data_IF_649153034136
#
_entry.id   IF_649153034136
#
_cell.length_a   1.000
_cell.length_b   1.000
_cell.length_c   1.000
_cell.angle_alpha   90.00
_cell.angle_beta   90.00
_cell.angle_gamma   90.00
#
_symmetry.space_group_name_H-M   'P 1'
#
loop_
_entity.id
_entity.type
_entity.pdbx_description
1 polymer ?
#
# COMPACT_ATOMS: atom_id res chain seq x y z
N UNK A 1 0.27 -19.96 9.86
CA UNK A 1 0.72 -19.04 10.67
C UNK A 1 1.87 -18.16 10.83
N UNK A 2 2.83 -17.73 9.94
CA UNK A 2 4.09 -16.87 10.01
C UNK A 2 3.83 -15.63 11.09
N UNK A 3 4.52 -15.26 11.71
CA UNK A 3 4.68 -13.92 12.18
C UNK A 3 6.08 -13.38 11.50
N UNK A 4 6.25 -11.94 11.34
CA UNK A 4 7.73 -11.76 10.89
C UNK A 4 8.31 -10.64 12.16
N UNK A 5 9.10 -11.02 12.72
CA UNK A 5 9.50 -10.04 14.12
C UNK A 5 10.52 -9.34 14.08
N UNK A 6 10.60 -7.99 13.94
CA UNK A 6 11.88 -7.43 13.80
C UNK A 6 12.46 -6.82 14.87
N UNK A 7 13.86 -6.47 15.62
CA UNK A 7 14.17 -6.40 16.56
C UNK A 7 15.07 -4.73 16.10
N UNK A 8 15.14 -4.47 17.76
CA UNK A 8 15.96 -2.85 17.44
C UNK A 8 17.51 -3.31 16.80
N UNK A 9 18.01 -4.15 16.94
CA UNK A 9 19.33 -4.35 16.61
C UNK A 9 19.44 -4.33 14.78
N UNK A 10 18.52 -5.19 14.16
CA UNK A 10 18.31 -5.04 12.49
C UNK A 10 17.49 -4.31 11.70
N UNK A 11 16.82 -3.34 12.92
CA UNK A 11 16.74 -2.11 12.72
C UNK A 11 17.89 -1.21 12.04
N UNK A 12 18.86 -1.17 13.13
CA UNK A 12 19.65 -0.38 12.97
C UNK A 12 20.76 -0.53 12.07
N UNK A 13 20.94 -1.64 11.84
CA UNK A 13 22.25 -2.50 10.87
C UNK A 13 21.32 -2.11 9.41
N UNK A 14 20.15 -2.29 9.26
CA UNK A 14 19.96 -1.80 7.80
C UNK A 14 19.47 -0.23 7.16
N UNK A 15 19.41 0.43 8.00
CA UNK A 15 19.59 1.85 7.94
C UNK A 15 20.78 2.38 7.29
N UNK A 16 21.99 2.08 8.11
CA UNK A 16 23.55 2.44 7.98
C UNK A 16 23.91 1.82 6.71
N UNK A 17 23.34 0.93 5.99
CA UNK A 17 23.85 0.38 4.70
C UNK A 17 23.47 0.91 3.41
N UNK A 18 22.02 1.60 3.42
CA UNK A 18 21.92 2.01 2.49
C UNK A 18 22.06 4.13 2.43
N UNK A 19 23.23 4.14 1.73
CA UNK A 19 23.73 5.61 1.66
C UNK A 19 22.97 6.44 0.27
N UNK A 20 21.54 7.60 0.56
CA UNK A 20 20.82 7.79 -0.03
C UNK A 20 21.44 9.48 -0.27
N UNK A 21 21.85 9.15 -1.56
CA UNK A 21 22.47 10.69 -2.52
C UNK A 21 21.21 11.43 -2.44
N UNK A 22 20.82 12.92 -2.30
CA UNK A 22 19.62 13.69 -1.89
C UNK A 22 20.14 14.26 -3.55
N UNK A 23 19.03 14.34 -4.52
CA UNK A 23 19.30 14.61 -5.57
C UNK A 23 18.22 15.79 -5.32
N UNK A 24 18.72 16.90 -5.73
CA UNK A 24 18.00 18.20 -5.96
C UNK A 24 16.97 18.04 -6.68
N UNK A 25 15.96 18.22 -5.85
CA UNK A 25 14.11 18.10 -6.78
C UNK A 25 14.25 19.82 -6.71
N UNK A 26 14.45 20.93 -7.51
CA UNK A 26 14.42 21.78 -7.68
C UNK A 26 13.53 22.78 -6.79
N UNK A 27 13.32 23.88 -6.13
CA UNK A 27 12.45 24.48 -5.49
C UNK A 27 10.59 24.38 -5.96
N UNK A 28 9.70 23.84 -5.11
CA UNK A 28 8.49 23.77 -5.47
C UNK A 28 8.11 26.00 -5.40
N UNK A 29 7.80 25.02 -6.83
CA UNK A 29 6.87 26.37 -7.40
C UNK A 29 5.60 27.45 -6.38
N UNK A 30 6.11 28.69 -6.43
CA UNK A 30 5.44 29.36 -5.18
C UNK A 30 4.08 30.21 -5.98
N UNK A 31 3.90 29.94 -7.05
CA UNK A 31 2.98 30.66 -7.81
C UNK A 31 1.98 29.86 -8.50
N UNK A 32 0.37 30.07 -8.40
CA UNK A 32 -0.60 29.61 -9.03
C UNK A 32 -0.52 29.89 -10.72
N UNK A 33 -0.13 30.28 -11.36
CA UNK A 33 -0.10 30.71 -12.28
C UNK A 33 0.79 29.92 -13.85
N UNK A 34 2.21 29.84 -13.00
CA UNK A 34 3.26 28.96 -13.56
C UNK A 34 2.79 27.52 -14.30
N UNK A 35 1.73 26.83 -14.58
CA UNK A 35 1.31 25.47 -14.68
C UNK A 35 1.30 25.50 -16.46
N UNK A 36 1.06 26.16 -16.71
CA UNK A 36 1.68 26.59 -17.99
C UNK A 36 2.61 25.97 -19.14
N UNK A 37 3.35 26.72 -18.25
CA UNK A 37 4.74 26.27 -18.69
C UNK A 37 5.55 24.36 -18.85
N UNK A 38 4.70 23.79 -18.02
CA UNK A 38 4.91 22.77 -17.71
C UNK A 38 4.98 21.80 -19.02
N UNK A 39 5.88 21.12 -19.84
CA UNK A 39 5.82 20.21 -20.80
C UNK A 39 5.60 18.98 -19.99
N UNK A 40 4.63 18.03 -21.22
CA UNK A 40 4.16 16.83 -20.65
C UNK A 40 4.93 15.99 -19.73
N UNK A 41 5.22 15.88 -18.60
CA UNK A 41 4.37 14.41 -17.50
C UNK A 41 3.05 15.26 -16.73
N UNK A 42 2.96 16.96 -16.43
CA UNK A 42 2.27 16.85 -15.72
C UNK A 42 0.93 17.04 -16.14
N UNK A 43 -0.08 16.98 -17.20
CA UNK A 43 -1.29 17.28 -17.59
C UNK A 43 -1.90 16.25 -17.97
N UNK A 44 -1.74 14.89 -17.54
CA UNK A 44 -2.54 13.72 -17.28
C UNK A 44 -3.57 13.86 -15.74
N UNK A 45 -4.42 14.77 -16.12
CA UNK A 45 -5.57 14.76 -15.24
C UNK A 45 -6.59 13.48 -15.26
N UNK A 46 -7.27 13.20 -14.29
CA UNK A 46 -7.77 11.87 -14.55
C UNK A 46 -9.29 12.00 -15.45
N UNK A 47 -9.49 13.63 -15.97
CA UNK A 47 -10.62 13.30 -16.78
C UNK A 47 -10.37 13.12 -18.11
N UNK A 48 -9.20 13.71 -18.55
CA UNK A 48 -8.83 13.66 -19.59
C UNK A 48 -8.85 11.82 -19.93
N UNK A 49 -7.84 10.78 -18.81
CA UNK A 49 -7.75 9.58 -19.52
C UNK A 49 -9.08 9.48 -19.52
N UNK A 50 -10.51 9.61 -18.81
CA UNK A 50 -11.86 9.12 -18.60
C UNK A 50 -12.54 9.79 -20.45
N UNK A 51 -12.13 10.81 -20.87
CA UNK A 51 -12.48 11.10 -21.89
C UNK A 51 -11.73 10.39 -23.29
N UNK A 52 -10.83 10.18 -23.13
CA UNK A 52 -9.72 9.27 -24.35
C UNK A 52 -10.11 8.00 -23.94
N UNK A 53 -10.51 7.36 -22.79
CA UNK A 53 -11.06 6.05 -23.01
C UNK A 53 -12.72 6.19 -23.48
N UNK A 54 -13.57 6.84 -23.34
CA UNK A 54 -14.77 7.54 -24.22
C UNK A 54 -14.93 7.42 -25.28
N UNK A 55 -13.43 7.94 -26.29
CA UNK A 55 -13.35 8.74 -27.19
C UNK A 55 -12.57 7.77 -27.90
N UNK A 56 -12.65 6.26 -27.54
CA UNK A 56 -12.33 5.08 -28.64
C UNK A 56 -11.37 5.52 -29.41
N UNK A 57 -9.90 6.11 -28.80
CA UNK A 57 -9.02 6.21 -29.68
C UNK A 57 -7.83 5.29 -29.14
N UNK A 58 -8.26 4.52 -28.44
CA UNK A 58 -6.87 3.17 -28.40
C UNK A 58 -7.60 2.00 -29.47
N UNK A 59 -6.35 1.63 -29.98
CA UNK A 59 -6.92 0.21 -31.22
C UNK A 59 -7.66 -1.01 -30.48
N UNK A 60 -8.88 -1.34 -31.26
CA UNK A 60 -9.22 -2.52 -30.84
C UNK A 60 -8.58 -4.12 -30.69
N UNK A 61 -7.19 -4.04 -30.48
CA UNK A 61 -5.97 -5.14 -29.99
C UNK A 61 -6.92 -5.47 -28.34
N UNK A 62 -7.47 -4.81 -27.92
CA UNK A 62 -7.58 -5.34 -26.46
C UNK A 62 -8.84 -5.87 -26.62
N UNK A 63 -8.96 -6.99 -27.03
CA UNK A 63 -9.78 -8.48 -26.67
C UNK A 63 -9.83 -8.54 -24.90
N UNK A 64 -11.19 -8.83 -24.21
CA UNK A 64 -11.02 -9.16 -23.13
C UNK A 64 -10.31 -10.53 -22.16
N UNK A 65 -8.96 -10.03 -22.79
CA UNK A 65 -7.86 -10.75 -22.59
C UNK A 65 -7.99 -11.42 -20.98
N UNK A 66 -8.18 -12.70 -21.05
CA UNK A 66 -8.19 -13.14 -19.32
C UNK A 66 -7.49 -12.39 -18.31
N UNK A 67 -8.65 -11.83 -17.74
CA UNK A 67 -8.23 -10.58 -16.79
C UNK A 67 -7.86 -11.48 -15.44
N UNK A 68 -6.85 -12.29 -14.98
CA UNK A 68 -6.61 -12.53 -14.08
C UNK A 68 -7.19 -11.35 -12.82
N UNK A 69 -8.10 -12.21 -11.84
CA UNK A 69 -8.38 -10.80 -10.72
C UNK A 69 -7.30 -10.42 -10.23
N UNK A 70 -7.43 -8.84 -9.88
CA UNK A 70 -5.90 -8.18 -9.23
C UNK A 70 -5.92 -8.73 -8.28
N UNK A 71 -4.68 -8.81 -7.57
CA UNK A 71 -4.51 -9.13 -6.05
C UNK A 71 -5.52 -8.73 -5.44
N UNK A 72 -5.11 -7.22 -5.54
CA UNK A 72 -6.14 -6.12 -4.56
C UNK A 72 -7.39 -7.07 -4.43
N UNK A 73 -8.09 -7.14 -5.23
CA UNK A 73 -9.18 -8.01 -5.60
C UNK A 73 -9.76 -9.04 -4.97
N UNK A 74 -8.56 -9.93 -5.49
CA UNK A 74 -8.26 -11.17 -4.57
C UNK A 74 -8.63 -11.06 -3.16
N UNK A 75 -7.62 -9.99 -2.61
CA UNK A 75 -7.81 -9.71 -1.12
C UNK A 75 -8.67 -9.46 -0.42
N UNK A 76 -9.35 -8.63 -0.84
CA UNK A 76 -10.78 -7.40 -0.66
C UNK A 76 -11.48 -8.66 -0.97
N UNK A 77 -12.26 -9.49 -1.81
CA UNK A 77 -13.15 -10.78 -1.80
C UNK A 77 -12.85 -11.31 -0.91
N UNK A 78 -11.24 -12.14 -0.36
CA UNK A 78 -11.62 -12.98 0.50
C UNK A 78 -11.65 -12.33 2.03
N UNK A 79 -11.65 -10.92 2.22
CA UNK A 79 -12.17 -10.50 3.74
C UNK A 79 -13.58 -10.13 3.69
N UNK A 80 -13.92 -9.65 2.63
CA UNK A 80 -15.61 -9.20 2.07
C UNK A 80 -16.49 -10.43 2.43
N UNK A 81 -15.94 -12.01 2.00
CA UNK A 81 -16.51 -13.23 2.03
C UNK A 81 -16.63 -13.78 3.60
N UNK A 82 -15.55 -13.16 4.10
CA UNK A 82 -14.89 -13.87 5.72
C UNK A 82 -15.84 -12.68 7.14
N UNK A 83 -16.86 -12.03 6.34
CA UNK A 83 -17.53 -11.23 7.07
C UNK A 83 -17.07 -9.69 7.53
N UNK A 84 -15.69 -9.56 7.18
CA UNK A 84 -15.00 -8.15 7.46
C UNK A 84 -15.82 -7.34 6.85
N UNK A 85 -15.89 -5.98 7.30
CA UNK A 85 -15.80 -4.60 6.76
C UNK A 85 -14.85 -4.24 6.65
N UNK A 86 -14.42 -3.65 4.79
CA UNK A 86 -13.39 -2.83 4.85
C UNK A 86 -13.58 -1.51 4.31
N UNK A 87 -12.68 -0.87 4.27
CA UNK A 87 -12.74 0.80 3.93
C UNK A 87 -11.28 1.08 3.20
N UNK A 88 -10.80 1.98 2.33
CA UNK A 88 -9.81 2.13 2.03
C UNK A 88 -8.46 2.06 3.25
N UNK A 89 -7.15 1.83 2.63
CA UNK A 89 -6.44 1.97 3.75
C UNK A 89 -5.26 3.17 3.70
N UNK A 90 -5.51 3.87 2.19
CA UNK A 90 -4.61 5.21 1.97
C UNK A 90 -4.58 6.21 2.99
N UNK A 91 -4.93 6.73 3.50
CA UNK A 91 -4.82 7.06 5.24
C UNK A 91 -3.47 6.50 5.82
N UNK A 92 -2.92 5.50 5.62
CA UNK A 92 -2.68 4.77 6.80
C UNK A 92 -1.13 4.04 6.01
N UNK A 93 -0.67 4.61 4.57
CA UNK A 93 -0.51 3.36 3.67
C UNK A 93 -0.43 1.97 3.34
N UNK A 94 -1.16 1.81 4.07
CA UNK A 94 -2.17 0.40 3.25
C UNK A 94 -3.30 0.53 2.12
N UNK A 95 -3.17 -0.60 1.50
CA UNK A 95 -4.80 -0.82 0.65
C UNK A 95 -5.93 -0.93 1.27
N UNK A 96 -5.70 -1.45 2.20
CA UNK A 96 -7.41 -1.86 2.96
C UNK A 96 -7.41 -1.44 4.54
N UNK A 97 -8.44 -0.81 5.33
CA UNK A 97 -8.46 -0.86 6.75
C UNK A 97 -9.71 -1.86 6.97
N UNK A 98 -9.10 -2.77 8.01
CA UNK A 98 -10.30 -3.87 8.40
C UNK A 98 -11.22 -3.51 10.04
N UNK A 99 -12.55 -4.07 9.74
CA UNK A 99 -12.99 -3.74 10.72
C UNK A 99 -14.18 -4.80 11.30
N UNK A 100 -14.13 -5.33 12.79
CA UNK A 100 -14.52 -5.95 13.09
C UNK A 100 -16.20 -6.36 12.82
N UNK A 101 -16.75 -4.55 12.44
CA UNK A 101 -18.17 -4.44 12.49
C UNK A 101 -18.56 -3.03 11.62
N UNK A 102 -19.68 -2.78 11.80
CA UNK A 102 -19.38 -1.42 10.45
C UNK A 102 -18.63 -0.31 10.87
N UNK A 103 -18.03 0.49 9.74
CA UNK A 103 -17.12 1.60 9.82
C UNK A 103 -17.58 2.51 10.73
N UNK A 104 -18.73 2.85 10.82
CA UNK A 104 -19.63 3.91 11.37
C UNK A 104 -19.52 3.80 13.39
N UNK A 105 -19.44 2.39 13.61
CA UNK A 105 -19.48 2.10 15.05
C UNK A 105 -18.19 1.43 15.60
N UNK A 106 -17.21 0.99 15.09
CA UNK A 106 -15.99 0.35 15.48
C UNK A 106 -15.02 0.95 14.78
N UNK A 107 -14.08 0.97 15.32
CA UNK A 107 -12.36 1.62 14.66
C UNK A 107 -12.16 0.16 14.23
N UNK A 108 -10.94 0.17 12.86
CA UNK A 108 -10.35 -0.47 12.17
C UNK A 108 -9.46 -0.98 13.00
N UNK A 109 -9.13 -2.27 13.09
CA UNK A 109 -8.08 -2.72 13.75
C UNK A 109 -6.80 -3.34 13.48
N UNK A 110 -7.22 -3.93 11.79
CA UNK A 110 -6.10 -3.87 11.01
C UNK A 110 -5.69 -3.06 9.99
N UNK A 111 -4.79 -2.50 9.08
CA UNK A 111 -4.42 -2.09 8.19
C UNK A 111 -3.95 -3.71 7.41
N UNK A 112 -4.00 -3.74 6.29
CA UNK A 112 -3.84 -4.71 5.63
C UNK A 112 -3.15 -3.92 3.95
N UNK A 113 -1.51 -4.30 3.75
CA UNK A 113 -1.05 -3.84 3.00
C UNK A 113 -0.89 -5.26 1.40
N UNK A 114 -1.54 -5.32 0.39
CA UNK A 114 -1.23 -6.33 -1.07
C UNK A 114 0.22 -5.88 -1.34
N UNK A 115 0.94 -7.01 -0.58
CA UNK A 115 2.10 -6.87 -1.69
C UNK A 115 2.78 -8.36 -2.16
N UNK A 116 3.44 -8.10 -3.35
CA UNK A 116 4.25 -9.48 -3.88
C UNK A 116 5.18 -9.86 -3.03
N UNK A 117 6.08 -8.44 -3.04
CA UNK A 117 7.34 -8.17 -2.16
C UNK A 117 7.42 -7.04 -1.88
N UNK A 118 8.14 -6.97 -0.31
CA UNK A 118 8.32 -6.25 0.73
C UNK A 118 9.69 -5.95 1.46
N UNK A 119 9.81 -4.46 0.75
CA UNK A 119 11.34 -4.12 1.35
C UNK A 119 11.44 -3.75 2.41
N UNK A 120 12.33 -4.43 3.46
CA UNK A 120 12.85 -3.83 4.76
C UNK A 120 12.44 -2.41 5.79
N UNK A 121 12.51 -1.52 4.53
CA UNK A 121 12.34 0.08 4.73
C UNK A 121 11.13 0.45 4.59
N UNK A 122 10.24 -0.14 4.05
CA UNK A 122 8.93 -0.30 3.62
C UNK A 122 8.24 -0.34 4.43
N UNK A 123 8.67 -1.95 4.88
CA UNK A 123 7.90 -2.77 5.76
C UNK A 123 8.30 -2.27 7.18
N UNK A 124 9.22 -1.08 7.92
CA UNK A 124 9.27 -0.94 8.79
C UNK A 124 8.56 0.73 8.99
N UNK A 125 8.69 1.07 7.38
CA UNK A 125 7.82 2.06 7.44
C UNK A 125 6.54 2.49 8.08
N UNK A 126 5.79 1.24 6.98
CA UNK A 126 4.22 0.54 7.09
C UNK A 126 4.04 0.61 8.70
N UNK A 127 5.09 -0.08 9.66
CA UNK A 127 5.13 -0.65 10.90
C UNK A 127 4.86 0.42 11.96
N UNK A 128 5.54 1.08 11.78
CA UNK A 128 5.26 2.44 12.13
C UNK A 128 4.19 3.64 12.45
N UNK A 129 3.65 3.76 11.36
CA UNK A 129 2.20 4.39 11.14
C UNK A 129 1.70 3.49 11.74
N UNK A 130 1.53 1.97 11.26
CA UNK A 130 0.38 1.32 12.20
C UNK A 130 0.55 1.38 13.66
N UNK A 131 1.25 1.08 14.17
CA UNK A 131 2.16 1.38 15.56
C UNK A 131 1.27 2.85 16.34
N UNK A 132 1.99 4.03 15.45
CA UNK A 132 1.19 5.31 15.81
C UNK A 132 0.26 5.31 15.67
N UNK A 133 -0.99 4.63 14.64
CA UNK A 133 -2.20 4.58 14.63
C UNK A 133 -3.08 3.45 15.25
N UNK A 134 -2.45 3.37 16.34
CA UNK A 134 -2.29 1.76 17.36
C UNK A 134 -2.89 0.48 16.78
N UNK A 135 -2.91 0.12 15.37
CA UNK A 135 -3.69 -0.36 14.36
C UNK A 135 -2.67 -2.21 13.79
N UNK A 136 -2.87 -2.89 13.56
CA UNK A 136 -2.31 -4.22 13.71
C UNK A 136 -1.55 -4.23 12.24
N UNK A 137 -0.18 -4.45 11.63
CA UNK A 137 -0.04 -4.61 10.79
C UNK A 137 -0.42 -5.85 9.99
N UNK A 138 -0.95 -6.38 8.46
CA UNK A 138 -0.84 -7.34 8.13
C UNK A 138 -0.42 -7.08 6.61
N UNK A 139 0.25 -8.07 5.91
CA UNK A 139 0.87 -8.58 4.79
C UNK A 139 0.16 -9.53 3.95
N UNK A 140 -0.20 -9.38 2.65
CA UNK A 140 -1.08 -10.02 2.19
C UNK A 140 -0.05 -10.01 0.61
N UNK A 141 0.04 -12.11 0.86
CA UNK A 141 0.31 -12.32 -0.27
C UNK A 141 -1.00 -12.85 -1.11
N UNK A 142 -0.73 -13.25 -2.44
CA UNK A 142 -1.56 -13.28 -3.59
C UNK A 142 -0.20 -14.39 -4.45
N UNK A 143 -0.78 -15.70 -3.94
CA UNK A 143 -0.20 -16.94 -4.98
C UNK A 143 -1.30 -17.68 -5.21
N UNK A 144 -1.50 -17.79 -6.53
CA UNK A 144 -2.34 -18.61 -7.72
C UNK A 144 -3.73 -18.30 -7.34
N UNK A 145 -4.07 -17.44 -6.75
CA UNK A 145 -5.64 -17.49 -6.54
C UNK A 145 -5.59 -17.60 -4.77
N UNK A 146 -4.82 -18.18 -4.03
CA UNK A 146 -4.80 -18.22 -2.65
C UNK A 146 -4.47 -16.97 -2.16
N UNK A 147 -4.86 -16.30 -0.87
CA UNK A 147 -4.53 -15.12 -0.01
C UNK A 147 -3.84 -15.69 1.11
N UNK A 148 -2.60 -15.43 1.27
CA UNK A 148 -2.20 -15.46 2.83
C UNK A 148 -1.58 -14.18 3.60
N UNK A 149 -2.07 -14.11 4.47
CA UNK A 149 -1.64 -13.15 5.05
C UNK A 149 -0.30 -13.82 6.51
N UNK A 150 0.36 -12.12 6.64
CA UNK A 150 1.50 -12.13 7.56
C UNK A 150 1.07 -11.32 8.44
N UNK A 151 1.26 -11.52 10.03
CA UNK A 151 0.79 -10.23 10.91
C UNK A 151 2.71 -9.86 11.36
N UNK A 152 2.81 -9.01 11.30
CA UNK A 152 4.43 -7.72 11.38
C UNK A 152 3.39 -7.19 13.18
N UNK A 153 4.95 -7.87 13.86
CA UNK A 153 4.90 -7.27 15.42
C UNK A 153 6.39 -6.76 15.43
N UNK A 154 6.49 -6.01 16.23
CA UNK A 154 7.52 -5.21 17.36
C UNK A 154 7.75 -6.01 18.61
N UNK A 155 8.38 -6.61 17.89
CA UNK A 155 8.94 -7.60 19.29
C UNK A 155 10.34 -7.04 20.17
N UNK A 156 9.84 -7.06 21.78
CA UNK A 156 10.44 -6.68 22.85
C UNK A 156 11.43 -7.50 22.95
N UNK A 157 12.46 -6.68 23.14
CA UNK A 157 13.53 -7.48 23.16
C UNK A 157 13.96 -8.34 24.66
N UNK A 158 13.51 -9.24 24.73
CA UNK A 158 14.31 -10.26 25.12
C UNK A 158 15.18 -11.73 24.68
N UNK A 159 16.17 -10.79 23.93
CA UNK A 159 17.51 -12.05 24.06
C UNK A 159 17.59 -12.61 24.83
N UNK A 160 16.80 -13.88 25.01
CA UNK A 160 18.07 -14.65 26.27
C UNK A 160 19.24 -15.16 25.88
N UNK A 161 20.52 -14.61 26.58
CA UNK A 161 21.91 -15.21 26.13
C UNK A 161 22.06 -16.63 26.63
#
# INVERSE_FOLDING_TARGET
NGSILFTSLTLYKTFTTSRLTPTSLGTPCTSQYQSHQLSPPFLLCPYSTHLAYTLSLLPPSLSPLSLSPSPAYQVFRHLHSSGFYITSGLKYGGDFLVYRGSPHAFHSEVIVKVVEQVGVRELVALQRVAAAAKKKLRLAFVEADQVRFVQVEIADGEVGV
#
